data_IF_192827725220
#
_entry.id   IF_192827725220
#
_cell.length_a   1.000
_cell.length_b   1.000
_cell.length_c   1.000
_cell.angle_alpha   90.00
_cell.angle_beta   90.00
_cell.angle_gamma   90.00
#
_symmetry.space_group_name_H-M   'P 1'
#
loop_
_entity.id
_entity.type
_entity.pdbx_description
1 polymer ?
#
# COMPACT_ATOMS: atom_id res chain seq x y z
N UNK A 1 -31.81 -21.30 -3.91
CA UNK A 1 -30.99 -21.22 -2.72
C UNK A 1 -29.90 -20.26 -3.07
N UNK A 2 -29.81 -18.83 -2.72
CA UNK A 2 -28.53 -18.14 -3.13
C UNK A 2 -27.39 -18.46 -1.76
N UNK A 3 -26.25 -18.69 -1.75
CA UNK A 3 -25.46 -19.11 -0.99
C UNK A 3 -24.80 -18.04 -0.68
N UNK A 4 -24.54 -17.20 0.38
CA UNK A 4 -24.39 -16.33 0.97
C UNK A 4 -24.60 -16.13 2.02
N UNK A 5 -22.61 -15.66 2.54
CA UNK A 5 -22.12 -15.59 4.24
C UNK A 5 -21.63 -14.14 4.74
N UNK A 6 -22.02 -13.94 5.71
CA UNK A 6 -21.11 -12.73 6.23
C UNK A 6 -20.24 -13.34 6.34
N UNK A 7 -19.07 -12.75 6.90
CA UNK A 7 -17.47 -12.91 6.95
C UNK A 7 -17.62 -11.61 8.18
N UNK A 8 -17.58 -12.42 9.62
CA UNK A 8 -17.43 -11.56 11.23
C UNK A 8 -15.95 -11.93 11.83
N UNK A 9 -15.60 -10.97 12.19
CA UNK A 9 -14.87 -11.43 13.19
C UNK A 9 -14.80 -11.29 14.86
N UNK A 10 -14.15 -11.50 15.71
CA UNK A 10 -14.32 -11.50 17.15
C UNK A 10 -13.64 -10.96 17.80
N UNK A 11 -13.68 -10.00 17.29
CA UNK A 11 -12.72 -8.25 17.68
C UNK A 11 -11.00 -8.27 17.36
N UNK A 12 -11.05 -7.80 17.39
CA UNK A 12 -9.90 -7.01 16.98
C UNK A 12 -9.17 -5.71 15.81
N UNK A 13 -10.41 -5.25 15.91
CA UNK A 13 -9.95 -3.94 14.98
C UNK A 13 -9.70 -2.82 16.17
N UNK A 14 -9.01 -3.15 16.86
CA UNK A 14 -8.45 -1.95 18.17
C UNK A 14 -8.34 -3.09 19.30
N UNK A 15 -7.33 -2.55 20.13
CA UNK A 15 -6.96 -3.26 21.41
C UNK A 15 -7.78 -3.59 22.57
N UNK A 16 -9.15 -3.73 22.46
CA UNK A 16 -10.21 -3.55 23.70
C UNK A 16 -11.06 -4.07 23.55
N UNK A 17 -11.83 -4.39 21.88
CA UNK A 17 -13.43 -4.99 22.25
C UNK A 17 -13.28 -6.24 21.49
N UNK A 18 -13.75 -7.55 22.87
CA UNK A 18 -14.78 -7.94 22.13
C UNK A 18 -15.74 -8.32 21.21
N UNK A 19 -15.80 -7.19 20.30
CA UNK A 19 -17.39 -6.79 19.85
C UNK A 19 -16.96 -7.58 18.36
N UNK A 20 -18.15 -8.29 18.28
CA UNK A 20 -18.12 -9.05 16.76
C UNK A 20 -18.55 -7.94 15.94
N UNK A 21 -17.64 -7.88 14.62
CA UNK A 21 -17.57 -6.50 13.25
C UNK A 21 -17.65 -7.61 11.97
N UNK A 22 -18.75 -7.10 11.63
CA UNK A 22 -19.08 -7.58 9.77
C UNK A 22 -17.85 -7.06 9.02
N UNK A 23 -16.95 -8.08 8.87
CA UNK A 23 -15.77 -7.53 7.31
C UNK A 23 -15.94 -7.65 6.11
N UNK A 24 -17.38 -8.10 5.98
CA UNK A 24 -16.99 -8.37 4.48
C UNK A 24 -18.47 -9.50 4.48
N UNK A 25 -18.48 -10.34 3.03
CA UNK A 25 -19.27 -11.18 2.74
C UNK A 25 -18.86 -11.80 1.70
N UNK A 26 -19.05 -13.33 1.31
CA UNK A 26 -18.78 -14.05 0.30
C UNK A 26 -20.09 -14.79 -0.15
N UNK A 27 -19.78 -15.00 -1.47
CA UNK A 27 -20.99 -15.22 -2.46
C UNK A 27 -20.72 -16.33 -3.20
N UNK A 28 -22.05 -16.64 -4.10
CA UNK A 28 -21.69 -17.96 -5.16
C UNK A 28 -22.39 -16.65 -6.04
N UNK A 29 -21.94 -16.24 -7.46
CA UNK A 29 -21.95 -15.78 -8.34
C UNK A 29 -23.51 -16.95 -9.24
N UNK A 30 -24.39 -15.82 -9.82
CA UNK A 30 -24.98 -16.33 -10.78
C UNK A 30 -25.43 -16.65 -11.85
N UNK A 31 -25.95 -17.78 -12.68
CA UNK A 31 -26.14 -17.88 -14.18
C UNK A 31 -24.76 -18.43 -14.90
N UNK A 32 -24.22 -17.83 -15.71
CA UNK A 32 -23.39 -18.48 -16.63
C UNK A 32 -22.08 -18.62 -15.41
N UNK A 33 -21.79 -17.61 -14.60
CA UNK A 33 -20.64 -17.86 -13.67
C UNK A 33 -20.94 -18.23 -12.56
N UNK A 34 -21.99 -19.10 -12.24
CA UNK A 34 -22.10 -20.11 -10.85
C UNK A 34 -21.33 -20.70 -10.11
N UNK A 35 -20.33 -20.94 -11.18
CA UNK A 35 -19.27 -21.41 -10.68
C UNK A 35 -18.06 -20.63 -10.28
N UNK A 36 -18.27 -19.16 -10.14
CA UNK A 36 -16.88 -18.49 -9.23
C UNK A 36 -17.99 -17.58 -8.29
N UNK A 37 -16.72 -17.52 -7.41
CA UNK A 37 -16.80 -16.68 -5.86
C UNK A 37 -16.86 -15.19 -5.59
N UNK A 38 -17.45 -14.88 -5.04
CA UNK A 38 -17.05 -13.19 -4.74
C UNK A 38 -16.74 -13.08 -3.14
N UNK A 39 -15.57 -12.93 -2.83
CA UNK A 39 -15.02 -12.07 -1.42
C UNK A 39 -15.24 -10.54 -1.25
N UNK A 40 -16.01 -9.96 -0.83
CA UNK A 40 -16.02 -8.33 -0.85
C UNK A 40 -15.96 -8.58 0.68
N UNK A 41 -14.48 -7.51 0.78
CA UNK A 41 -14.37 -7.07 1.77
C UNK A 41 -14.23 -5.96 2.35
N UNK A 42 -14.77 -5.61 3.48
CA UNK A 42 -14.99 -4.29 4.13
C UNK A 42 -14.21 -3.17 4.52
N UNK A 43 -14.04 -2.03 4.23
CA UNK A 43 -13.35 -1.00 4.69
C UNK A 43 -13.62 -0.62 6.18
N UNK A 44 -13.02 0.01 7.10
CA UNK A 44 -12.92 0.40 8.47
C UNK A 44 -14.29 0.81 8.23
N UNK A 45 -14.87 0.55 9.52
CA UNK A 45 -16.19 1.14 10.53
C UNK A 45 -15.50 2.61 10.83
N UNK A 46 -16.16 3.69 10.06
CA UNK A 46 -15.79 5.01 10.54
C UNK A 46 -16.10 5.50 11.99
N UNK A 47 -17.06 4.62 12.84
CA UNK A 47 -17.06 4.50 14.00
C UNK A 47 -15.31 4.02 14.94
N UNK A 48 -14.50 3.37 14.36
CA UNK A 48 -13.62 2.81 14.51
C UNK A 48 -12.19 3.67 13.84
N UNK A 49 -12.57 4.47 12.85
CA UNK A 49 -11.43 4.94 12.34
C UNK A 49 -10.12 5.60 13.12
N UNK A 50 -10.28 6.29 14.40
CA UNK A 50 -8.71 6.00 15.36
C UNK A 50 -7.99 4.74 15.72
N UNK A 51 -8.82 3.66 15.17
CA UNK A 51 -7.86 2.48 15.68
C UNK A 51 -6.66 2.59 14.27
N UNK A 52 -7.57 3.05 12.89
CA UNK A 52 -6.06 2.90 12.41
C UNK A 52 -4.57 3.53 11.89
N UNK A 53 -5.24 4.83 12.72
CA UNK A 53 -3.46 5.50 13.22
C UNK A 53 -2.67 4.72 13.93
N UNK A 54 -3.10 4.12 14.66
CA UNK A 54 -2.43 3.08 15.60
C UNK A 54 -2.20 2.04 14.77
N UNK A 55 -2.87 1.01 14.13
CA UNK A 55 -3.02 0.09 13.61
C UNK A 55 -1.85 0.38 12.01
N UNK A 56 -1.70 1.44 11.92
CA UNK A 56 -0.81 2.01 10.43
C UNK A 56 0.68 2.06 11.18
N UNK A 57 1.07 1.92 12.57
CA UNK A 57 2.22 1.72 13.33
C UNK A 57 2.90 0.31 12.83
N UNK A 58 3.70 0.49 11.79
CA UNK A 58 4.57 -0.34 10.66
C UNK A 58 4.87 -1.41 11.20
N UNK A 59 4.54 -2.43 12.16
CA UNK A 59 5.46 -3.70 12.45
C UNK A 59 4.84 -4.52 11.48
N UNK A 60 6.22 -5.60 11.56
CA UNK A 60 5.84 -6.30 10.26
C UNK A 60 5.77 -7.79 10.84
N UNK A 61 4.80 -8.61 10.28
CA UNK A 61 4.64 -9.51 11.21
C UNK A 61 4.78 -11.40 9.75
N UNK A 62 5.08 -12.18 10.03
CA UNK A 62 4.95 -13.78 8.77
C UNK A 62 2.80 -13.65 8.37
N UNK A 63 2.98 -13.10 7.38
CA UNK A 63 1.39 -13.37 6.62
C UNK A 63 1.85 -14.56 6.13
N UNK A 64 0.02 -14.84 5.17
CA UNK A 64 -0.49 -16.18 5.27
C UNK A 64 0.26 -16.87 4.03
N UNK A 65 1.40 -15.49 2.92
CA UNK A 65 2.31 -16.64 2.16
C UNK A 65 3.51 -17.30 2.62
N UNK A 66 3.63 -16.74 3.95
CA UNK A 66 5.02 -16.97 4.84
C UNK A 66 6.42 -15.55 4.67
N UNK A 67 5.59 -14.46 3.79
CA UNK A 67 6.31 -13.42 3.65
C UNK A 67 5.56 -12.44 4.56
N UNK A 68 6.61 -11.03 4.70
CA UNK A 68 6.71 -10.30 5.84
C UNK A 68 5.03 -9.41 5.43
N UNK A 69 4.57 -9.18 6.11
CA UNK A 69 3.40 -7.78 6.16
C UNK A 69 3.03 -7.15 6.97
N UNK A 70 1.87 -6.33 7.09
CA UNK A 70 1.26 -5.37 8.10
C UNK A 70 1.10 -6.00 9.53
N UNK A 71 1.53 -6.11 10.41
CA UNK A 71 0.61 -6.89 11.34
C UNK A 71 -0.94 -6.57 11.65
N UNK A 72 -1.32 -5.56 11.41
CA UNK A 72 -3.07 -4.81 11.50
C UNK A 72 -3.79 -5.67 10.53
N UNK A 73 -3.08 -5.47 9.06
CA UNK A 73 -3.61 -6.38 8.26
C UNK A 73 -4.04 -7.96 8.31
N UNK A 74 -2.87 -8.22 9.19
CA UNK A 74 -2.81 -10.15 9.31
C UNK A 74 -3.71 -10.65 10.37
N UNK A 75 -3.60 -9.77 11.67
CA UNK A 75 -4.81 -9.60 12.38
C UNK A 75 -6.27 -9.56 12.15
N UNK A 76 -6.44 -8.86 11.16
CA UNK A 76 -7.75 -8.42 10.75
C UNK A 76 -7.99 -9.93 9.78
N UNK A 77 -7.12 -9.65 8.98
CA UNK A 77 -7.06 -11.17 7.79
C UNK A 77 -7.56 -12.55 8.95
N UNK A 78 -6.14 -12.91 9.83
CA UNK A 78 -6.92 -14.08 10.41
C UNK A 78 -7.95 -14.18 11.24
N UNK A 79 -8.45 -13.31 11.58
CA UNK A 79 -9.58 -13.29 12.62
C UNK A 79 -10.90 -13.95 12.02
N UNK A 80 -10.99 -13.93 10.47
CA UNK A 80 -12.03 -14.43 9.79
C UNK A 80 -11.72 -15.27 8.49
N UNK A 81 -10.43 -15.68 8.34
CA UNK A 81 -10.07 -16.30 6.97
C UNK A 81 -11.00 -18.16 7.63
N UNK A 82 -10.62 -18.84 8.58
CA UNK A 82 -10.92 -19.63 8.80
C UNK A 82 -12.45 -19.62 8.26
N UNK A 83 -13.48 -18.74 7.97
CA UNK A 83 -14.77 -18.39 7.43
C UNK A 83 -14.63 -19.15 6.00
N UNK A 84 -14.01 -17.86 5.26
CA UNK A 84 -13.64 -18.56 4.01
C UNK A 84 -13.38 -19.74 3.66
N UNK A 85 -11.76 -20.01 4.28
CA UNK A 85 -12.00 -21.80 4.06
C UNK A 85 -12.71 -22.15 4.32
N UNK A 86 -13.66 -22.64 5.31
CA UNK A 86 -14.71 -23.32 5.74
C UNK A 86 -15.59 -23.40 4.13
N UNK A 87 -15.81 -22.27 4.12
CA UNK A 87 -16.94 -21.61 2.62
C UNK A 87 -16.33 -22.17 1.54
N UNK A 88 -14.87 -22.28 1.42
CA UNK A 88 -15.23 -22.67 0.06
C UNK A 88 -14.22 -24.23 0.04
N UNK A 89 -14.79 -25.00 0.50
CA UNK A 89 -14.39 -26.10 1.03
C UNK A 89 -15.72 -27.02 -0.47
N UNK A 90 -15.59 -28.27 -0.79
CA UNK A 90 -15.73 -28.40 -1.79
C UNK A 90 -17.30 -29.27 -0.97
N UNK A 91 -17.14 -29.75 -0.03
CA UNK A 91 -18.47 -30.38 1.30
C UNK A 91 -19.45 -29.39 1.19
N UNK A 92 -18.75 -28.17 1.30
CA UNK A 92 -19.72 -27.09 1.20
C UNK A 92 -20.49 -26.26 0.23
N UNK A 93 -19.81 -25.74 -1.08
CA UNK A 93 -20.47 -25.66 -2.21
C UNK A 93 -20.52 -26.89 -3.23
N UNK A 94 -19.94 -27.70 -3.13
CA UNK A 94 -20.51 -29.47 -4.02
C UNK A 94 -19.67 -28.95 -5.35
N UNK A 95 -18.44 -28.14 -5.29
CA UNK A 95 -17.45 -28.00 -6.49
C UNK A 95 -16.66 -27.52 -6.50
N UNK A 96 -15.67 -27.51 -7.38
CA UNK A 96 -14.61 -26.56 -7.14
C UNK A 96 -14.43 -25.31 -7.66
N UNK A 97 -14.74 -23.86 -7.49
CA UNK A 97 -14.51 -22.72 -7.82
C UNK A 97 -13.93 -22.89 -8.75
N UNK A 98 -14.12 -22.35 -9.81
CA UNK A 98 -13.76 -22.05 -11.65
C UNK A 98 -12.91 -20.48 -11.10
N UNK A 99 -13.16 -19.69 -10.85
CA UNK A 99 -12.60 -18.34 -10.33
C UNK A 99 -13.10 -17.74 -8.54
N UNK A 100 -12.17 -17.21 -8.12
CA UNK A 100 -12.37 -16.32 -6.56
C UNK A 100 -11.96 -15.05 -7.26
N UNK A 101 -13.32 -14.02 -7.05
CA UNK A 101 -12.88 -12.72 -6.82
C UNK A 101 -12.81 -11.73 -5.67
N UNK A 102 -12.31 -11.72 -4.85
CA UNK A 102 -11.23 -10.44 -4.13
C UNK A 102 -11.80 -9.04 -4.42
N UNK A 103 -12.42 -8.27 -4.06
CA UNK A 103 -12.83 -6.99 -3.74
C UNK A 103 -12.81 -6.46 -2.76
N UNK A 104 -12.31 -4.95 -2.59
CA UNK A 104 -12.09 -4.58 -1.51
C UNK A 104 -11.91 -3.01 -1.79
N UNK A 105 -12.38 -1.91 -0.66
CA UNK A 105 -11.90 -0.45 -0.84
C UNK A 105 -11.37 -0.04 0.90
N UNK A 106 -10.32 0.58 0.46
CA UNK A 106 -9.39 1.20 1.55
C UNK A 106 -8.72 0.08 2.29
N UNK A 107 -9.39 -0.08 4.13
CA UNK A 107 -8.85 -1.21 4.19
C UNK A 107 -9.14 -2.74 3.91
N UNK A 108 -10.60 -2.59 2.94
CA UNK A 108 -11.62 -3.70 2.46
C UNK A 108 -10.39 -4.24 1.09
N UNK A 109 -9.66 -3.17 0.57
CA UNK A 109 -8.97 -3.27 -0.71
C UNK A 109 -7.42 -4.11 0.29
N UNK A 110 -6.95 -3.81 1.23
CA UNK A 110 -6.09 -4.66 2.28
C UNK A 110 -6.42 -5.95 2.42
N UNK A 111 -7.49 -6.26 2.77
CA UNK A 111 -7.75 -7.49 2.93
C UNK A 111 -8.35 -8.39 1.63
N UNK A 112 -9.07 -7.80 0.74
CA UNK A 112 -9.17 -8.13 -0.55
C UNK A 112 -7.55 -8.61 -1.46
N UNK A 113 -6.33 -8.19 -0.79
CA UNK A 113 -5.26 -8.11 -1.65
C UNK A 113 -4.44 -9.95 -0.56
N UNK A 114 -4.82 -10.27 0.79
CA UNK A 114 -4.44 -10.86 1.05
C UNK A 114 -5.49 -12.35 1.01
N UNK A 115 -6.30 -11.97 1.26
CA UNK A 115 -7.52 -13.12 0.49
C UNK A 115 -7.26 -13.63 -0.75
N UNK A 116 -7.22 -12.96 -1.65
CA UNK A 116 -6.58 -13.45 -3.00
C UNK A 116 -5.25 -13.98 -3.46
N UNK A 117 -4.02 -13.60 -2.61
CA UNK A 117 -2.88 -13.89 -2.35
C UNK A 117 -3.40 -15.49 -1.53
N UNK A 118 -4.19 -15.60 -0.42
CA UNK A 118 -4.17 -16.90 0.42
C UNK A 118 -5.12 -17.97 -0.52
N UNK A 119 -5.88 -17.35 -1.69
CA UNK A 119 -6.64 -18.01 -2.50
C UNK A 119 -5.48 -18.60 -3.44
N UNK A 120 -4.85 -17.91 -3.59
CA UNK A 120 -3.56 -18.45 -4.82
C UNK A 120 -2.89 -19.79 -4.55
N UNK A 121 -2.04 -19.14 -3.08
CA UNK A 121 -1.87 -20.44 -2.57
C UNK A 121 -2.23 -21.75 -2.65
N UNK A 122 -3.57 -21.84 -2.18
CA UNK A 122 -4.09 -23.16 -2.06
C UNK A 122 -4.51 -22.98 -3.37
N UNK A 123 -4.18 -23.02 -4.52
CA UNK A 123 -4.36 -23.00 -5.82
C UNK A 123 -5.67 -22.50 -6.39
N UNK A 124 -6.19 -21.83 -6.36
CA UNK A 124 -7.65 -21.51 -6.65
C UNK A 124 -7.30 -20.61 -7.56
N UNK A 125 -7.97 -20.11 -8.57
CA UNK A 125 -8.13 -19.34 -9.65
C UNK A 125 -8.43 -17.70 -9.11
N UNK A 126 -7.49 -17.19 -8.60
CA UNK A 126 -7.89 -15.74 -7.90
C UNK A 126 -7.77 -14.66 -8.56
N UNK A 127 -8.50 -14.13 -8.61
CA UNK A 127 -8.61 -12.28 -8.98
C UNK A 127 -8.56 -11.22 -7.73
N UNK A 128 -7.93 -10.32 -7.84
CA UNK A 128 -7.88 -9.10 -6.85
C UNK A 128 -8.31 -8.15 -7.64
N UNK A 129 -9.38 -7.34 -7.07
CA UNK A 129 -9.65 -6.16 -7.24
C UNK A 129 -9.29 -4.95 -6.22
N UNK A 130 -8.51 -4.11 -6.17
CA UNK A 130 -8.66 -3.08 -4.83
C UNK A 130 -8.63 -1.63 -5.14
N UNK A 131 -9.13 -1.09 -4.52
CA UNK A 131 -9.72 0.66 -4.90
C UNK A 131 -9.49 1.44 -3.64
N UNK A 132 -8.50 2.41 -3.34
CA UNK A 132 -7.96 2.93 -2.79
C UNK A 132 -6.64 2.15 -1.23
N UNK A 133 -6.41 0.99 -1.87
CA UNK A 133 -6.14 0.09 -0.90
C UNK A 133 -4.90 0.81 -0.64
N UNK A 134 -4.22 0.59 0.71
CA UNK A 134 -2.90 0.71 1.45
C UNK A 134 -2.05 -0.10 0.80
N UNK A 135 -0.61 -0.05 1.08
CA UNK A 135 0.27 -1.15 1.34
C UNK A 135 0.32 -2.16 1.70
N UNK A 136 0.39 -3.56 1.68
CA UNK A 136 -0.14 -4.19 3.13
C UNK A 136 1.36 -4.97 2.88
N UNK A 137 2.30 -5.61 1.95
CA UNK A 137 3.52 -6.06 2.78
C UNK A 137 5.04 -5.68 1.97
N UNK A 138 6.36 -6.23 2.64
CA UNK A 138 6.94 -5.82 1.80
C UNK A 138 7.55 -6.35 0.55
N UNK A 139 8.68 -5.89 0.03
CA UNK A 139 9.07 -6.31 -1.65
C UNK A 139 9.07 -7.74 -1.54
N UNK A 140 9.60 -8.88 -0.68
CA UNK A 140 9.23 -10.25 -0.92
C UNK A 140 7.79 -10.71 -1.24
N UNK A 141 7.28 -9.79 -0.18
CA UNK A 141 5.97 -10.53 -0.26
C UNK A 141 5.01 -9.95 -1.62
N UNK A 142 5.63 -8.60 -2.62
CA UNK A 142 4.73 -8.00 -3.17
C UNK A 142 5.07 -8.86 -4.38
N UNK A 143 6.72 -9.04 -4.61
CA UNK A 143 7.40 -10.05 -5.73
C UNK A 143 6.42 -11.88 -5.71
N UNK A 144 6.42 -12.48 -4.38
CA UNK A 144 5.80 -13.57 -4.56
C UNK A 144 4.29 -13.39 -5.04
N UNK A 145 3.40 -12.49 -4.46
CA UNK A 145 1.83 -12.14 -5.31
C UNK A 145 2.15 -11.78 -6.75
N UNK A 146 3.18 -11.09 -7.47
CA UNK A 146 3.81 -10.95 -8.47
C UNK A 146 3.77 -12.75 -9.11
N UNK A 147 4.53 -13.18 -8.91
CA UNK A 147 5.13 -14.82 -9.08
C UNK A 147 3.53 -15.81 -9.02
N UNK A 148 2.63 -15.54 -8.39
CA UNK A 148 1.40 -16.40 -8.13
C UNK A 148 0.34 -15.93 -9.17
N UNK A 149 -0.07 -14.44 -9.14
CA UNK A 149 -0.97 -14.30 -10.35
C UNK A 149 -0.47 -13.41 -11.76
N UNK A 150 -1.33 -14.31 -12.41
CA UNK A 150 -1.52 -13.63 -14.00
C UNK A 150 -1.36 -12.11 -13.54
N UNK A 151 -0.73 -11.61 -14.77
CA UNK A 151 -1.26 -9.89 -14.77
C UNK A 151 -2.50 -9.35 -15.04
N UNK A 152 -3.39 -10.03 -15.70
CA UNK A 152 -5.08 -10.41 -16.29
C UNK A 152 -5.61 -10.35 -15.12
N UNK A 153 -5.16 -11.01 -13.97
CA UNK A 153 -5.90 -11.04 -12.31
C UNK A 153 -5.68 -10.00 -11.45
N UNK A 154 -5.17 -8.74 -12.06
CA UNK A 154 -4.68 -7.97 -10.75
C UNK A 154 -5.12 -6.86 -10.81
N UNK A 155 -6.32 -6.39 -10.26
CA UNK A 155 -6.70 -4.62 -10.80
C UNK A 155 -6.67 -3.89 -9.12
N UNK A 156 -5.71 -2.86 -9.21
CA UNK A 156 -5.27 -2.31 -8.59
C UNK A 156 -5.48 -0.51 -8.98
N UNK A 157 -6.67 -0.23 -8.21
CA UNK A 157 -7.06 1.24 -8.37
C UNK A 157 -6.65 2.22 -7.36
N UNK A 158 -5.60 3.19 -7.50
CA UNK A 158 -5.73 4.18 -7.15
C UNK A 158 -5.37 5.52 -7.58
N UNK A 159 -5.98 6.57 -7.08
CA UNK A 159 -6.08 7.77 -7.48
C UNK A 159 -4.73 8.37 -6.65
N UNK A 160 -4.08 9.39 -7.85
CA UNK A 160 -2.68 9.68 -7.31
C UNK A 160 -2.91 10.99 -6.36
N UNK A 161 -3.71 11.43 -6.00
CA UNK A 161 -3.81 12.10 -4.71
C UNK A 161 -4.64 11.42 -3.60
N UNK A 162 -4.89 10.43 -3.03
CA UNK A 162 -5.68 9.74 -2.13
C UNK A 162 -4.77 9.38 -1.39
N UNK A 163 -4.39 9.72 -0.20
CA UNK A 163 -3.36 9.28 0.97
C UNK A 163 -3.38 8.27 1.88
N UNK A 164 -4.26 7.48 1.41
CA UNK A 164 -4.58 5.97 2.14
C UNK A 164 -3.71 5.25 0.98
N UNK A 165 -3.80 5.43 -0.49
CA UNK A 165 -2.93 4.40 -1.63
C UNK A 165 -1.44 5.13 -0.88
N UNK A 166 -0.95 5.41 -0.38
CA UNK A 166 0.15 5.92 -0.22
C UNK A 166 1.23 5.85 1.17
N UNK A 167 0.15 4.88 1.95
CA UNK A 167 0.24 4.56 3.37
C UNK A 167 0.04 2.85 2.95
N UNK A 168 1.20 2.41 3.98
CA UNK A 168 2.43 2.23 4.48
C UNK A 168 3.55 2.83 4.08
N UNK A 169 4.23 3.48 5.03
CA UNK A 169 5.36 4.24 4.14
C UNK A 169 6.34 2.77 3.79
N UNK A 170 7.68 3.13 3.09
CA UNK A 170 8.69 1.93 3.27
C UNK A 170 9.15 1.55 4.69
N UNK A 171 8.92 -0.10 4.86
CA UNK A 171 9.03 -0.89 3.78
C UNK A 171 7.85 -1.72 3.24
N UNK A 172 6.86 -1.36 3.39
CA UNK A 172 5.85 -1.67 2.82
C UNK A 172 5.96 -1.30 0.53
N UNK A 173 5.44 -1.99 0.29
CA UNK A 173 5.55 -1.83 -1.24
C UNK A 173 3.59 -2.54 -1.73
N UNK A 174 3.26 -1.91 -2.70
CA UNK A 174 2.44 -2.73 -3.50
C UNK A 174 2.09 -3.92 -4.07
N UNK A 175 1.50 -4.75 -3.78
CA UNK A 175 1.19 -6.26 -4.35
C UNK A 175 0.22 -5.81 -5.56
N UNK A 176 0.20 -6.66 -6.65
CA UNK A 176 1.94 -7.40 -6.89
C UNK A 176 2.82 -6.06 -7.71
N UNK A 177 4.23 -6.40 -7.53
CA UNK A 177 4.95 -5.79 -7.68
C UNK A 177 5.56 -5.27 -9.10
N UNK A 178 5.49 -3.70 -9.30
CA UNK A 178 5.28 -3.03 -10.72
C UNK A 178 3.85 -3.53 -11.91
N UNK A 179 2.93 -3.93 -11.74
CA UNK A 179 2.11 -4.45 -12.62
C UNK A 179 0.63 -4.16 -11.73
N UNK A 180 -0.28 -4.55 -12.48
CA UNK A 180 -1.48 -4.35 -12.15
C UNK A 180 -2.51 -3.17 -11.71
N UNK A 181 -1.52 -2.23 -12.14
CA UNK A 181 -1.48 -0.48 -11.34
C UNK A 181 -2.64 0.26 -12.18
N UNK A 182 -3.43 0.45 -11.92
CA UNK A 182 -4.71 1.59 -12.69
C UNK A 182 -4.58 3.19 -11.55
N UNK A 183 -3.85 4.06 -11.97
CA UNK A 183 -3.65 4.89 -11.51
C UNK A 183 -4.39 6.41 -11.87
N UNK A 184 -5.46 7.03 -11.24
CA UNK A 184 -6.59 7.59 -11.77
C UNK A 184 -5.84 8.70 -11.46
N UNK A 185 -6.17 9.91 -12.36
CA UNK A 185 -5.35 11.54 -12.12
C UNK A 185 -6.37 12.05 -11.03
N UNK A 186 -5.74 12.62 -10.05
CA UNK A 186 -6.08 12.71 -8.45
C UNK A 186 -6.57 14.87 -9.06
N UNK A 187 -6.85 14.95 -10.02
CA UNK A 187 -7.30 16.34 -10.07
C UNK A 187 -6.30 17.19 -9.71
N UNK A 188 -5.72 16.96 -8.97
CA UNK A 188 -4.69 17.92 -7.85
C UNK A 188 -3.55 17.72 -7.59
N UNK A 189 -2.13 17.95 -7.53
CA UNK A 189 -0.91 18.12 -7.45
C UNK A 189 -0.70 17.76 -5.86
N UNK A 190 -1.60 17.87 -4.82
CA UNK A 190 -1.70 17.76 -3.86
C UNK A 190 -2.28 16.76 -3.25
N UNK A 191 -1.24 15.76 -2.21
CA UNK A 191 -2.58 15.17 -1.18
C UNK A 191 -3.34 15.72 -0.68
N UNK A 192 -5.13 15.00 -1.70
CA UNK A 192 -6.35 15.50 -1.06
C UNK A 192 -6.81 14.20 -0.12
N UNK A 193 -7.43 14.38 0.79
CA UNK A 193 -7.89 13.41 1.95
C UNK A 193 -9.62 12.91 0.75
N UNK A 194 -10.11 13.77 0.68
CA UNK A 194 -11.76 14.18 -0.22
C UNK A 194 -10.87 12.35 -1.02
N UNK A 195 -10.28 12.43 -2.07
CA UNK A 195 -10.07 11.52 -2.94
C UNK A 195 -9.60 9.96 -2.20
N UNK A 196 -9.84 9.89 -1.37
CA UNK A 196 -10.17 8.72 -1.25
C UNK A 196 -11.79 8.29 -0.86
N UNK A 197 -12.84 9.04 -1.49
CA UNK A 197 -14.42 8.67 -0.85
C UNK A 197 -14.11 8.13 -2.51
N UNK A 198 -15.18 7.15 -2.50
CA UNK A 198 -15.49 6.57 -3.99
C UNK A 198 -15.97 7.45 -4.97
N UNK A 199 -17.01 8.09 -4.28
CA UNK A 199 -17.94 9.55 -5.12
C UNK A 199 -17.29 10.40 -5.55
N UNK A 200 -15.76 10.34 -5.31
CA UNK A 200 -14.98 11.89 -5.30
C UNK A 200 -13.86 11.37 -6.44
N UNK A 201 -12.64 10.44 -5.50
CA UNK A 201 -11.44 9.95 -5.99
C UNK A 201 -11.34 9.36 -7.40
N UNK A 202 -13.08 8.25 -7.30
CA UNK A 202 -12.89 7.25 -8.01
C UNK A 202 -14.23 7.11 -8.83
N UNK A 203 -14.98 8.62 -8.99
CA UNK A 203 -16.08 8.22 -9.81
C UNK A 203 -15.79 8.45 -11.20
N UNK A 204 -14.22 8.19 -12.06
CA UNK A 204 -14.02 8.40 -12.95
C UNK A 204 -13.79 6.96 -13.86
N UNK A 205 -14.12 6.10 -12.99
CA UNK A 205 -14.27 4.42 -13.17
C UNK A 205 -15.48 3.64 -13.82
N UNK A 206 -16.53 4.80 -13.50
CA UNK A 206 -17.92 4.79 -14.10
C UNK A 206 -17.42 5.15 -16.23
N UNK A 207 -18.21 3.73 -16.75
CA UNK A 207 -18.65 3.93 -18.01
C UNK A 207 -17.12 3.77 -18.64
N UNK A 208 -15.76 3.90 -18.13
CA UNK A 208 -14.95 3.06 -18.79
C UNK A 208 -14.62 1.44 -18.88
N UNK A 209 -13.87 1.23 -19.83
CA UNK A 209 -12.95 0.04 -19.80
C UNK A 209 -12.12 -0.29 -19.08
N UNK A 210 -11.79 -1.50 -18.80
CA UNK A 210 -10.23 -2.10 -18.47
C UNK A 210 -8.59 -1.16 -19.21
N UNK A 211 -9.07 -1.35 -20.51
CA UNK A 211 -8.37 -1.00 -21.44
C UNK A 211 -8.08 1.01 -21.75
N UNK A 212 -8.84 1.53 -21.53
CA UNK A 212 -9.33 3.10 -21.01
C UNK A 212 -8.52 3.61 -19.83
N UNK A 213 -8.84 2.94 -18.87
CA UNK A 213 -7.99 2.94 -17.69
C UNK A 213 -6.99 2.63 -17.76
N UNK A 214 -6.37 1.24 -18.29
CA UNK A 214 -4.92 1.13 -18.12
C UNK A 214 -4.17 2.29 -19.37
N UNK A 215 -4.54 2.68 -20.28
CA UNK A 215 -4.06 3.65 -21.32
C UNK A 215 -3.70 5.18 -19.91
N UNK A 216 -5.01 5.30 -19.58
CA UNK A 216 -4.51 6.80 -18.64
C UNK A 216 -3.67 6.39 -17.61
N UNK A 217 -3.65 5.34 -16.95
CA UNK A 217 -2.85 4.77 -15.94
C UNK A 217 -1.72 4.91 -16.20
N UNK A 218 -1.01 4.04 -18.07
CA UNK A 218 0.22 4.50 -18.30
C UNK A 218 0.74 5.71 -18.52
N UNK A 219 0.07 6.51 -19.08
CA UNK A 219 0.08 8.20 -19.26
C UNK A 219 0.59 8.85 -17.76
N UNK A 220 -0.15 8.65 -16.88
CA UNK A 220 0.49 9.22 -15.41
C UNK A 220 1.37 8.91 -14.83
N UNK A 221 1.78 7.41 -15.10
CA UNK A 221 2.87 6.73 -14.42
C UNK A 221 4.18 7.51 -15.59
N UNK A 222 4.28 7.14 -16.88
CA UNK A 222 5.13 7.38 -17.46
C UNK A 222 5.53 9.10 -17.28
N UNK A 223 4.49 10.06 -17.08
CA UNK A 223 4.81 11.27 -16.68
C UNK A 223 5.25 11.52 -15.52
N UNK A 224 5.19 10.81 -14.18
CA UNK A 224 5.79 10.72 -13.28
C UNK A 224 7.11 10.11 -13.15
N UNK A 225 7.64 9.16 -13.67
CA UNK A 225 8.85 8.73 -13.96
C UNK A 225 9.81 9.75 -14.85
N UNK A 226 9.27 10.41 -16.16
CA UNK A 226 9.78 11.33 -16.50
C UNK A 226 9.84 12.35 -15.50
N UNK A 227 9.27 13.19 -14.87
CA UNK A 227 9.76 14.00 -13.98
C UNK A 227 10.18 13.80 -13.18
N UNK A 228 10.73 12.27 -12.67
CA UNK A 228 10.92 12.16 -11.43
C UNK A 228 12.50 11.87 -11.99
N UNK A 229 12.97 11.16 -13.09
CA UNK A 229 13.86 10.33 -13.63
C UNK A 229 14.90 10.54 -15.13
N UNK A 230 14.31 11.93 -15.30
CA UNK A 230 15.06 12.66 -16.36
C UNK A 230 16.28 11.95 -17.37
N UNK A 231 16.23 11.14 -17.95
CA UNK A 231 17.34 10.04 -18.18
C UNK A 231 18.13 9.15 -17.73
N UNK A 232 17.05 8.40 -16.56
CA UNK A 232 17.35 7.83 -15.18
C UNK A 232 18.39 8.36 -14.32
N UNK A 233 18.43 9.46 -14.23
CA UNK A 233 18.75 10.48 -13.16
C UNK A 233 18.23 11.06 -12.23
N UNK A 234 18.25 9.75 -10.51
CA UNK A 234 17.33 10.50 -9.83
C UNK A 234 17.98 12.26 -9.65
N UNK A 235 19.07 12.37 -9.07
CA UNK A 235 19.64 13.49 -8.72
C UNK A 235 19.09 14.57 -9.42
N UNK A 236 19.20 14.37 -11.22
CA UNK A 236 18.52 15.41 -12.14
C UNK A 236 17.14 16.06 -11.15
N UNK A 237 16.55 14.78 -11.37
CA UNK A 237 14.54 14.97 -11.36
C UNK A 237 14.73 15.81 -10.23
N UNK A 238 15.17 15.20 -8.93
CA UNK A 238 15.31 15.81 -7.41
C UNK A 238 15.90 17.76 -7.44
N UNK A 239 17.03 17.60 -8.37
CA UNK A 239 17.04 19.30 -8.24
C UNK A 239 16.52 20.11 -8.96
N UNK A 240 15.85 19.56 -10.05
CA UNK A 240 14.79 20.36 -10.41
C UNK A 240 13.27 20.44 -10.28
N UNK A 241 12.97 19.39 -9.24
CA UNK A 241 11.72 19.51 -7.75
C UNK A 241 12.41 20.27 -6.85
N UNK A 242 13.56 20.39 -6.25
CA UNK A 242 13.80 21.60 -5.37
C UNK A 242 13.83 22.85 -5.67
N UNK A 243 14.00 23.44 -6.98
CA UNK A 243 13.97 24.07 -7.94
C UNK A 243 12.26 24.90 -8.18
N UNK A 244 11.33 24.48 -8.24
CA UNK A 244 10.06 24.22 -8.23
C UNK A 244 9.41 24.97 -6.74
N UNK A 245 8.37 25.59 -7.14
CA UNK A 245 7.82 26.30 -5.70
C UNK A 245 7.72 25.12 -5.19
N UNK A 246 7.71 25.80 -3.46
CA UNK A 246 7.35 24.78 -2.64
C UNK A 246 6.02 24.12 -2.38
N UNK A 247 5.48 23.04 -2.91
CA UNK A 247 4.22 22.98 -2.66
C UNK A 247 4.20 21.46 -1.45
N UNK A 248 3.86 21.88 -0.35
CA UNK A 248 3.13 21.51 0.59
C UNK A 248 2.23 20.54 1.38
N UNK A 249 3.15 18.94 1.46
CA UNK A 249 2.30 17.93 0.69
C UNK A 249 1.82 17.53 -0.94
N UNK A 250 3.07 17.97 -1.80
CA UNK A 250 2.83 17.26 -3.09
C UNK A 250 2.84 15.73 -3.22
N UNK A 251 2.00 15.34 -3.31
CA UNK A 251 1.73 14.05 -3.85
C UNK A 251 2.57 13.27 -4.68
N UNK A 252 2.72 13.89 -5.68
CA UNK A 252 3.78 13.82 -6.74
C UNK A 252 5.28 13.52 -6.24
N UNK A 253 5.87 14.41 -5.13
CA UNK A 253 7.04 14.73 -4.20
C UNK A 253 6.99 13.34 -3.32
N UNK A 254 5.77 13.09 -2.61
CA UNK A 254 5.79 11.89 -1.81
C UNK A 254 5.75 10.65 -2.71
N UNK A 255 5.11 10.59 -3.98
CA UNK A 255 6.01 8.89 -4.89
C UNK A 255 7.22 9.27 -5.12
N UNK A 256 7.91 10.30 -5.28
CA UNK A 256 9.43 10.67 -5.58
C UNK A 256 10.11 9.91 -4.86
N UNK A 257 9.93 10.39 -3.38
CA UNK A 257 10.92 9.96 -2.00
C UNK A 257 10.47 8.27 -1.98
N UNK A 258 9.57 7.70 -2.10
CA UNK A 258 9.19 6.12 -2.04
C UNK A 258 9.98 5.62 -3.17
N UNK A 259 10.22 6.32 -4.63
CA UNK A 259 10.60 5.63 -5.60
C UNK A 259 12.09 5.57 -5.49
N UNK A 260 12.54 6.77 -5.08
CA UNK A 260 14.00 7.15 -4.70
C UNK A 260 14.46 6.13 -3.33
N UNK A 261 13.99 6.24 -2.32
CA UNK A 261 14.02 5.12 -1.45
C UNK A 261 14.49 3.86 -1.91
N UNK A 262 13.31 3.28 -2.91
CA UNK A 262 13.21 2.20 -3.35
C UNK A 262 14.52 1.93 -4.12
N UNK A 263 15.09 2.76 -5.37
CA UNK A 263 16.25 2.34 -5.79
C UNK A 263 17.15 2.76 -5.37
N UNK A 264 17.22 3.23 -4.33
CA UNK A 264 19.12 3.71 -3.61
C UNK A 264 18.93 2.05 -3.15
N UNK A 265 18.11 1.44 -2.46
CA UNK A 265 18.06 0.54 -1.84
C UNK A 265 18.44 -0.60 -2.18
N UNK A 266 18.36 -0.92 -3.36
CA UNK A 266 18.33 -1.71 -4.48
C UNK A 266 19.79 -1.81 -5.48
N UNK A 267 20.58 -0.08 -5.43
CA UNK A 267 21.65 -0.01 -5.65
C UNK A 267 22.78 -0.46 -4.37
N UNK A 268 22.52 -0.37 -3.42
CA UNK A 268 23.06 -0.68 -2.83
C UNK A 268 23.11 -2.33 -1.61
N UNK A 269 22.14 -3.09 -2.41
CA UNK A 269 22.01 -4.27 -2.35
C UNK A 269 21.11 -4.38 -0.61
N UNK A 270 20.26 -3.31 -0.42
CA UNK A 270 19.89 -3.76 1.08
C UNK A 270 18.72 -4.08 1.14
N UNK A 271 18.04 -3.76 -0.09
CA UNK A 271 16.29 -4.18 -0.37
C UNK A 271 15.72 -5.28 0.19
N UNK A 272 16.93 -6.59 0.29
CA UNK A 272 16.19 -7.71 0.77
C UNK A 272 16.54 -7.73 2.62
N UNK A 273 17.68 -6.72 3.00
CA UNK A 273 18.36 -6.36 4.41
C UNK A 273 17.05 -6.23 5.47
N UNK A 274 16.04 -5.13 4.86
CA UNK A 274 15.41 -4.55 5.26
C UNK A 274 14.33 -5.48 5.62
N UNK A 275 13.98 -6.42 4.84
CA UNK A 275 13.18 -7.64 4.96
C UNK A 275 13.10 -8.89 5.58
N UNK A 276 14.48 -9.07 6.21
CA UNK A 276 15.05 -10.15 6.78
C UNK A 276 15.59 -9.78 8.02
N UNK A 277 14.39 -10.46 8.98
CA UNK A 277 15.24 -10.47 10.60
C UNK A 277 15.24 -9.45 11.38
N UNK A 278 14.90 -8.36 11.72
CA UNK A 278 15.08 -8.15 12.79
C UNK A 278 13.93 -7.94 13.59
N UNK A 279 13.82 -8.33 14.82
CA UNK A 279 12.64 -8.29 15.86
C UNK A 279 13.11 -6.73 16.55
N UNK A 280 12.24 -6.03 16.13
CA UNK A 280 12.47 -4.77 16.72
C UNK A 280 12.52 -5.21 18.75
N UNK A 281 13.89 -5.73 18.98
CA UNK A 281 13.30 -5.76 20.59
C UNK A 281 13.39 -3.89 20.58
N UNK A 282 11.87 -3.22 20.82
CA UNK A 282 11.76 -2.17 21.74
C UNK A 282 12.53 -1.13 21.64
N UNK A 283 13.53 -0.88 20.59
CA UNK A 283 14.12 0.49 20.69
C UNK A 283 14.63 0.51 19.44
N UNK A 284 14.13 -0.30 18.40
CA UNK A 284 14.65 -0.09 16.97
C UNK A 284 13.58 -0.32 15.79
N UNK A 285 12.77 0.99 15.36
CA UNK A 285 12.23 0.74 14.34
C UNK A 285 12.24 0.77 12.83
N UNK A 286 11.79 0.10 12.02
CA UNK A 286 11.73 0.02 10.72
C UNK A 286 12.25 1.23 9.87
N UNK A 287 11.97 2.57 10.40
CA UNK A 287 12.51 4.00 10.19
C UNK A 287 13.44 3.96 10.67
N UNK A 288 14.09 3.99 12.23
CA UNK A 288 15.83 3.85 12.23
C UNK A 288 16.60 2.71 11.54
N UNK A 289 15.73 1.76 11.06
CA UNK A 289 17.14 0.85 10.30
C UNK A 289 17.34 1.41 8.95
N UNK A 290 16.49 2.08 8.07
CA UNK A 290 15.86 3.00 6.77
C UNK A 290 17.34 3.80 7.13
N UNK A 291 17.06 4.87 8.22
CA UNK A 291 17.99 5.99 8.33
C UNK A 291 19.86 5.32 8.30
N UNK A 292 19.73 4.34 9.12
CA UNK A 292 21.39 3.73 9.49
C UNK A 292 21.54 3.42 8.37
N UNK A 293 20.81 2.51 6.87
CA UNK A 293 21.22 1.96 6.14
C UNK A 293 21.67 3.15 4.90
N UNK A 294 20.88 4.28 5.16
CA UNK A 294 21.01 5.72 3.93
C UNK A 294 22.48 5.91 4.76
N UNK A 295 22.60 6.60 5.62
CA UNK A 295 23.66 7.03 6.34
C UNK A 295 24.84 6.13 6.14
N UNK A 296 25.03 4.98 6.20
CA UNK A 296 25.91 4.01 5.65
C UNK A 296 26.46 4.06 4.23
N UNK A 297 25.09 4.28 3.48
CA UNK A 297 25.49 4.33 2.11
C UNK A 297 26.33 5.56 1.94
N UNK A 298 25.83 6.84 2.14
CA UNK A 298 26.06 8.30 2.29
C UNK A 298 27.50 8.44 2.80
N UNK A 299 28.37 8.00 3.42
CA UNK A 299 29.38 7.41 4.24
C UNK A 299 30.69 6.80 3.26
N UNK A 300 29.71 6.02 2.50
CA UNK A 300 30.97 4.68 1.67
C UNK A 300 31.12 5.04 0.03
N UNK A 301 30.17 6.22 0.01
CA UNK A 301 30.23 6.73 -1.71
C UNK A 301 29.57 8.15 -1.63
N UNK A 302 30.75 9.19 -2.43
CA UNK A 302 30.13 10.18 -2.85
C UNK A 302 28.84 10.70 -3.40
N UNK A 303 28.54 9.89 -4.46
CA UNK A 303 27.28 9.95 -5.41
C UNK A 303 26.22 9.75 -4.50
N UNK A 304 26.21 8.65 -3.35
CA UNK A 304 24.99 8.24 -2.48
C UNK A 304 24.90 9.19 -1.65
N UNK A 305 25.86 10.23 -1.10
CA UNK A 305 26.00 11.02 -0.13
C UNK A 305 24.69 12.58 -0.71
N UNK A 306 25.39 12.60 -2.25
CA UNK A 306 24.30 13.51 -3.13
C UNK A 306 22.76 12.74 -3.02
N UNK A 307 22.71 11.67 -3.51
CA UNK A 307 21.66 11.02 -3.40
C UNK A 307 20.77 11.30 -2.08
N UNK A 308 21.34 10.68 -1.27
CA UNK A 308 20.74 10.60 0.75
C UNK A 308 20.16 11.94 0.92
N UNK A 309 21.09 13.22 0.43
CA UNK A 309 21.37 14.29 0.82
C UNK A 309 19.61 14.83 -0.35
N UNK A 310 19.61 14.81 -1.45
CA UNK A 310 18.72 14.67 -2.26
C UNK A 310 17.29 14.27 -1.80
N UNK A 311 17.62 13.32 -1.20
CA UNK A 311 15.93 12.63 -0.72
C UNK A 311 15.43 13.02 0.68
N UNK A 312 16.35 13.88 1.85
CA UNK A 312 16.22 14.38 2.77
C UNK A 312 15.48 15.79 2.28
N UNK A 313 16.20 16.81 1.40
CA UNK A 313 15.78 18.02 1.10
C UNK A 313 14.18 17.66 0.62
N UNK A 314 14.17 16.52 -0.35
CA UNK A 314 12.86 16.57 -0.86
C UNK A 314 11.95 16.05 0.59
N UNK A 315 11.69 15.50 1.46
CA UNK A 315 11.43 15.29 2.58
C UNK A 315 10.82 16.46 3.13
N UNK A 316 12.24 17.65 3.74
CA UNK A 316 12.07 18.55 3.96
C UNK A 316 10.84 19.64 3.13
N UNK A 317 10.90 20.01 2.20
CA UNK A 317 10.28 20.23 0.76
C UNK A 317 8.74 19.63 0.87
N UNK A 318 8.66 18.70 1.03
CA UNK A 318 7.31 18.22 1.39
C UNK A 318 6.71 18.52 2.45
N UNK A 319 7.18 18.41 3.47
CA UNK A 319 6.74 19.16 5.08
C UNK A 319 6.92 20.93 5.18
N UNK A 320 7.31 21.59 4.01
CA UNK A 320 6.67 22.58 3.39
C UNK A 320 7.85 23.36 4.12
N UNK A 321 9.38 22.75 4.27
CA UNK A 321 10.48 23.60 5.18
C UNK A 321 11.39 23.68 4.28
N UNK A 322 12.45 24.24 4.53
CA UNK A 322 13.42 24.32 3.77
C UNK A 322 14.71 23.23 4.36
N UNK A 323 15.37 22.60 3.41
CA UNK A 323 16.72 21.38 4.00
C UNK A 323 17.90 22.83 4.63
N UNK A 324 18.33 22.72 5.71
CA UNK A 324 19.30 23.60 6.03
C UNK A 324 20.62 22.95 5.45
N UNK A 325 21.47 24.04 5.71
CA UNK A 325 22.80 23.60 4.88
C UNK A 325 23.17 22.25 6.47
N UNK A 326 23.46 21.10 5.65
CA UNK A 326 23.78 19.94 6.99
C UNK A 326 25.08 19.30 6.37
N UNK A 327 26.14 19.87 7.10
CA UNK A 327 27.40 19.26 7.42
C UNK A 327 27.69 18.08 6.82
N UNK A 328 26.76 17.26 7.34
CA UNK A 328 26.79 15.88 7.14
C UNK A 328 25.10 14.89 7.91
N UNK A 329 24.86 13.85 7.10
CA UNK A 329 24.15 13.52 7.36
C UNK A 329 23.88 12.44 8.11
N UNK A 330 23.18 12.65 9.32
CA UNK A 330 23.10 11.23 10.58
C UNK A 330 22.20 10.90 10.62
N UNK A 331 22.13 9.36 11.54
CA UNK A 331 21.12 8.46 11.27
C UNK A 331 19.67 9.69 11.99
N UNK A 332 20.33 10.11 13.55
CA UNK A 332 19.08 10.88 14.20
C UNK A 332 18.42 12.09 13.43
N UNK A 333 19.48 12.62 12.02
CA UNK A 333 18.70 13.74 11.31
C UNK A 333 17.60 13.25 10.24
N UNK A 334 17.99 12.07 9.93
CA UNK A 334 16.87 11.17 8.54
C UNK A 334 15.77 10.67 9.42
N UNK A 335 16.07 10.12 10.10
CA UNK A 335 14.95 9.50 11.21
C UNK A 335 13.90 10.64 11.98
N UNK A 336 14.50 11.64 12.07
CA UNK A 336 13.68 12.81 12.52
C UNK A 336 12.67 13.01 11.28
N UNK A 337 13.67 13.01 10.05
CA UNK A 337 12.67 13.92 8.54
C UNK A 337 11.68 12.98 8.61
N UNK A 338 11.83 11.91 8.20
CA UNK A 338 11.22 10.54 7.76
C UNK A 338 9.79 10.31 8.89
N UNK A 339 10.14 10.07 9.98
CA UNK A 339 9.27 10.35 11.19
C UNK A 339 8.14 11.54 11.12
N UNK A 340 8.72 12.54 10.84
CA UNK A 340 7.34 13.78 10.86
C UNK A 340 6.63 13.84 9.21
N UNK A 341 7.55 12.93 8.48
CA UNK A 341 7.03 12.67 7.38
C UNK A 341 5.69 11.57 6.62
N UNK A 342 5.94 10.66 7.66
CA UNK A 342 4.94 9.77 8.13
C UNK A 342 4.14 9.49 9.30
N UNK A 343 3.92 10.52 10.02
CA UNK A 343 3.31 11.17 10.92
C UNK A 343 2.30 11.94 10.26
N UNK A 344 2.71 12.89 9.73
CA UNK A 344 1.74 13.16 8.60
C UNK A 344 1.41 13.16 7.25
N UNK A 345 1.94 11.68 6.88
CA UNK A 345 0.80 10.59 5.94
C UNK A 345 -0.13 10.54 6.66
N UNK A 346 0.06 9.67 8.40
CA UNK A 346 -0.93 9.13 8.91
C UNK A 346 -2.03 9.96 9.43
N UNK A 347 -1.80 11.31 9.31
CA UNK A 347 -2.60 12.06 9.79
C UNK A 347 -3.67 12.11 8.52
N UNK A 348 -3.27 12.68 7.42
CA UNK A 348 -4.06 12.50 6.10
C UNK A 348 -4.50 11.41 5.97
N UNK A 349 -4.17 10.25 6.20
CA UNK A 349 -4.78 8.54 5.69
C UNK A 349 -6.42 9.16 6.75
N UNK A 350 -5.77 8.59 8.15
CA UNK A 350 -6.67 9.11 9.15
C UNK A 350 -8.38 9.69 8.70
N UNK A 351 -7.53 11.15 8.24
CA UNK A 351 -8.30 11.99 8.27
C UNK A 351 -9.61 11.77 7.10
N UNK A 352 -8.95 11.10 5.73
CA UNK A 352 -9.38 10.63 4.58
C UNK A 352 -10.72 9.12 5.31
N UNK A 353 -10.19 8.70 6.06
CA UNK A 353 -10.73 7.36 6.48
C UNK A 353 -12.15 8.00 7.18
N UNK A 354 -12.26 8.96 8.10
CA UNK A 354 -13.07 9.71 9.02
C UNK A 354 -13.70 10.40 7.82
N UNK A 355 -13.50 10.98 6.72
CA UNK A 355 -14.60 11.36 5.50
C UNK A 355 -15.33 10.18 4.72
N UNK A 356 -15.23 8.90 5.27
CA UNK A 356 -16.19 7.86 4.90
C UNK A 356 -17.30 7.63 5.68
N UNK A 357 -17.54 8.45 6.77
CA UNK A 357 -18.91 8.96 7.82
C UNK A 357 -19.77 9.41 6.82
#
# INVERSE_FOLDING_TARGET
>A
MHLHKFIYSLGTAGMFSDVQSGFGFIARLKGARSREILIASRGTDPGRASDIGTDLNALLVQGPTGQRIHKGFNSTFKSYVQQIDAFLKPQTLGFKPSAIHCVGHSLGGALANLNAAACAELGYNAYMYTLAAPRVGTLPYAEHVSKKFNSAHTYRIANASDPVTMVSCYPFIHAPYQRGTYLLNGGTLIVNPANHLLGVGYQSLSGKSWAQLKAESDGQIKLLEQTLFPGNNFGIGVDKMLSMPVMHFSATLLRSINLAINKLLQKIGAQNLMCVNHFSTGAFTTLDQLAEMLVRAATACIDHAKEVYSMYAAVMQFLGRKAGNVTGMTVALLRWAFNLMYSSMLGMASLAIKRLQ
#
